data_IF_062191198115
#
_entry.id   IF_062191198115
#
_cell.length_a   1.000
_cell.length_b   1.000
_cell.length_c   1.000
_cell.angle_alpha   90.00
_cell.angle_beta   90.00
_cell.angle_gamma   90.00
#
_symmetry.space_group_name_H-M   'P 1'
#
loop_
_entity.id
_entity.type
_entity.pdbx_description
1 polymer ?
#
# COMPACT_ATOMS: atom_id res chain seq x y z
N UNK A 1 -25.35 42.55 -36.43
CA UNK A 1 -25.41 40.63 -36.18
C UNK A 1 -23.68 40.83 -35.46
N UNK A 2 -23.72 40.50 -34.11
CA UNK A 2 -22.18 40.67 -33.53
C UNK A 2 -22.83 39.44 -33.08
N UNK A 3 -21.17 38.39 -33.41
CA UNK A 3 -21.17 37.24 -33.07
C UNK A 3 -20.52 37.07 -31.79
N UNK A 4 -21.25 36.35 -30.90
CA UNK A 4 -20.86 36.01 -29.55
C UNK A 4 -20.03 35.09 -29.23
N UNK A 5 -18.80 35.45 -29.25
CA UNK A 5 -17.77 34.70 -28.94
C UNK A 5 -18.00 33.50 -27.63
N UNK A 6 -18.32 32.24 -27.53
CA UNK A 6 -18.31 31.45 -26.63
C UNK A 6 -16.64 31.26 -26.03
N UNK A 7 -16.09 31.58 -25.08
CA UNK A 7 -15.37 31.43 -24.19
C UNK A 7 -15.96 29.95 -23.52
N UNK A 8 -15.13 29.02 -23.80
CA UNK A 8 -15.26 27.77 -22.83
C UNK A 8 -14.46 27.78 -22.08
N UNK A 9 -14.65 28.69 -20.93
CA UNK A 9 -13.68 28.41 -19.44
C UNK A 9 -13.55 27.33 -18.67
N UNK A 10 -12.43 26.66 -19.15
CA UNK A 10 -12.28 25.38 -18.89
C UNK A 10 -11.47 25.17 -18.24
N UNK A 11 -12.02 26.00 -16.29
CA UNK A 11 -11.59 25.38 -15.07
C UNK A 11 -11.80 24.40 -14.55
N UNK A 12 -10.97 23.60 -14.85
CA UNK A 12 -11.08 22.55 -13.57
C UNK A 12 -10.18 22.47 -12.45
N UNK A 13 -10.89 23.77 -11.91
CA UNK A 13 -10.56 23.34 -10.44
C UNK A 13 -12.03 22.14 -9.58
N UNK A 14 -10.94 21.27 -9.83
CA UNK A 14 -11.76 20.29 -9.33
C UNK A 14 -12.25 20.71 -7.62
N UNK A 15 -12.92 20.89 -7.11
CA UNK A 15 -13.78 21.01 -5.96
C UNK A 15 -12.91 20.01 -5.07
N UNK A 16 -12.32 20.62 -3.79
CA UNK A 16 -11.61 19.81 -3.04
C UNK A 16 -12.94 19.10 -1.93
N UNK A 17 -12.68 17.71 -1.97
CA UNK A 17 -13.78 17.07 -1.18
C UNK A 17 -13.65 17.60 0.51
N UNK A 18 -14.57 17.89 1.35
CA UNK A 18 -14.22 18.40 2.76
C UNK A 18 -13.66 16.63 3.46
N UNK A 19 -13.04 16.84 4.63
CA UNK A 19 -12.02 16.15 5.37
C UNK A 19 -13.27 14.81 5.78
N UNK A 20 -14.14 14.99 5.95
CA UNK A 20 -15.43 14.23 6.66
C UNK A 20 -15.63 13.32 5.10
N UNK A 21 -16.02 14.15 4.00
CA UNK A 21 -16.32 13.35 2.56
C UNK A 21 -15.12 12.41 2.34
N UNK A 22 -13.63 12.69 2.29
CA UNK A 22 -12.82 11.89 2.07
C UNK A 22 -12.80 10.65 3.16
N UNK A 23 -13.17 10.98 4.16
CA UNK A 23 -12.91 10.00 5.47
C UNK A 23 -14.63 8.70 5.37
N UNK A 24 -15.66 9.73 4.97
CA UNK A 24 -16.68 8.53 4.21
C UNK A 24 -16.84 7.52 2.67
N UNK A 25 -16.18 8.28 2.23
CA UNK A 25 -15.65 7.62 1.28
C UNK A 25 -14.58 6.36 1.10
N UNK A 26 -13.55 6.49 1.71
CA UNK A 26 -12.46 5.55 1.67
C UNK A 26 -13.48 4.69 2.85
N UNK A 27 -13.50 5.27 3.84
CA UNK A 27 -14.37 3.78 4.60
C UNK A 27 -15.52 2.98 3.44
N UNK A 28 -16.29 3.73 3.27
CA UNK A 28 -17.20 2.96 2.23
C UNK A 28 -16.44 1.88 1.11
N UNK A 29 -15.73 2.95 0.02
CA UNK A 29 -14.96 1.99 -0.87
C UNK A 29 -14.17 0.71 0.23
N UNK A 30 -13.24 0.57 1.48
CA UNK A 30 -12.24 -0.09 2.03
C UNK A 30 -13.97 -1.40 2.38
N UNK A 31 -14.85 -1.24 2.91
CA UNK A 31 -16.11 -2.28 3.19
C UNK A 31 -15.92 -2.71 2.02
N UNK A 32 -16.37 -1.87 0.93
CA UNK A 32 -16.53 -2.36 -0.66
C UNK A 32 -15.71 -3.46 -0.86
N UNK A 33 -14.88 -3.26 -1.11
CA UNK A 33 -13.07 -4.12 -1.50
C UNK A 33 -13.15 -5.03 -0.76
N UNK A 34 -12.77 -4.90 0.72
CA UNK A 34 -12.82 -6.36 1.36
C UNK A 34 -14.11 -7.33 1.33
N UNK A 35 -14.83 -6.70 1.45
CA UNK A 35 -16.06 -7.91 1.17
C UNK A 35 -16.21 -8.85 -0.60
N UNK A 36 -15.42 -7.68 -1.19
CA UNK A 36 -15.16 -8.41 -2.77
C UNK A 36 -13.62 -9.16 -2.62
N UNK A 37 -13.14 -9.23 -1.94
CA UNK A 37 -11.60 -9.60 -1.81
C UNK A 37 -11.34 -11.11 -2.04
N UNK A 38 -9.90 -11.63 -2.87
CA UNK A 38 -10.32 -12.68 -3.63
C UNK A 38 -8.42 -13.10 -3.95
N UNK A 39 -8.20 -14.20 -3.65
CA UNK A 39 -6.71 -14.51 -3.89
C UNK A 39 -6.60 -13.95 -5.35
N UNK A 40 -5.25 -13.58 -4.95
CA UNK A 40 -4.36 -12.73 -6.23
C UNK A 40 -4.85 -11.02 -6.20
N UNK A 41 -5.83 -10.77 -5.50
CA UNK A 41 -5.72 -9.34 -5.36
C UNK A 41 -4.88 -8.55 -4.92
N UNK A 42 -4.96 -7.49 -5.66
CA UNK A 42 -3.75 -6.63 -5.35
C UNK A 42 -4.17 -5.35 -3.63
N UNK A 43 -3.24 -5.52 -2.96
CA UNK A 43 -2.72 -4.21 -1.81
C UNK A 43 -1.81 -3.70 -1.38
N UNK A 44 -1.88 -2.40 -1.20
CA UNK A 44 -0.65 -1.71 -1.01
C UNK A 44 0.00 -0.97 -0.09
N UNK A 45 0.91 -1.05 0.66
CA UNK A 45 1.57 -0.68 1.71
C UNK A 45 1.36 1.18 1.60
N UNK A 46 1.50 1.61 2.54
CA UNK A 46 1.15 3.32 2.90
C UNK A 46 2.00 3.10 4.21
N UNK A 47 3.43 4.04 4.29
CA UNK A 47 4.16 4.47 5.69
C UNK A 47 2.78 4.98 6.46
N UNK A 48 3.25 4.31 7.72
CA UNK A 48 2.39 4.79 9.06
C UNK A 48 2.05 6.13 9.19
N UNK A 49 3.29 6.99 9.23
CA UNK A 49 3.26 8.14 9.40
C UNK A 49 2.32 9.24 8.40
N UNK A 50 2.29 9.13 6.97
CA UNK A 50 1.25 9.82 6.12
C UNK A 50 -0.35 9.29 6.33
N UNK A 51 -0.30 7.78 6.70
CA UNK A 51 -1.52 7.82 7.23
C UNK A 51 -1.74 7.95 8.27
N UNK A 52 -1.33 8.45 9.56
CA UNK A 52 -1.35 9.04 10.46
C UNK A 52 -2.01 10.48 10.33
N UNK A 53 -1.14 11.07 9.66
CA UNK A 53 -1.49 12.43 9.30
C UNK A 53 -2.71 12.66 8.39
N UNK A 54 -2.85 11.59 7.47
CA UNK A 54 -4.08 11.48 6.76
C UNK A 54 -5.43 11.64 8.04
N UNK A 55 -5.45 10.01 8.87
CA UNK A 55 -6.23 10.53 9.59
C UNK A 55 -6.50 11.58 11.17
N UNK A 56 -5.55 12.14 11.24
CA UNK A 56 -5.61 13.25 12.01
C UNK A 56 -6.00 14.81 11.35
N UNK A 57 -6.11 14.81 10.06
CA UNK A 57 -6.84 15.81 8.65
C UNK A 57 -8.34 15.38 8.69
N UNK A 58 -8.74 14.17 8.49
CA UNK A 58 -10.07 13.63 8.37
C UNK A 58 -10.74 13.69 9.83
N UNK A 59 -10.01 13.56 11.10
CA UNK A 59 -10.81 13.70 12.27
C UNK A 59 -10.88 15.16 12.76
N UNK A 60 -10.34 15.96 12.74
CA UNK A 60 -10.57 17.46 13.37
C UNK A 60 -12.21 17.71 13.75
N UNK A 61 -13.30 17.59 13.29
CA UNK A 61 -14.16 17.84 13.86
C UNK A 61 -14.97 17.32 14.72
N UNK A 62 -14.13 16.15 15.06
CA UNK A 62 -14.88 15.68 15.86
C UNK A 62 -14.53 15.70 17.30
N UNK A 63 -13.05 16.42 17.44
CA UNK A 63 -12.99 17.24 18.93
C UNK A 63 -13.60 18.36 19.34
N UNK A 64 -14.52 18.73 18.83
CA UNK A 64 -15.00 19.87 19.08
C UNK A 64 -16.56 19.91 19.82
N UNK A 65 -17.22 18.05 19.46
CA UNK A 65 -18.82 18.06 19.78
C UNK A 65 -18.86 17.59 21.15
N UNK A 66 -17.59 17.49 22.19
CA UNK A 66 -17.78 16.72 23.78
C UNK A 66 -18.40 17.94 24.36
N UNK A 67 -19.35 18.20 24.60
CA UNK A 67 -19.77 19.55 25.30
C UNK A 67 -20.69 18.84 26.58
N UNK A 68 -19.71 19.40 27.65
CA UNK A 68 -20.41 19.55 29.09
C UNK A 68 -19.16 20.29 29.52
N UNK A 69 -20.08 21.52 30.43
CA UNK A 69 -19.16 23.24 30.49
C UNK A 69 -17.87 22.74 31.64
N UNK A 70 -16.88 23.34 31.36
CA UNK A 70 -16.07 23.75 32.27
C UNK A 70 -14.97 25.06 31.57
N UNK A 71 -14.93 26.01 32.07
CA UNK A 71 -14.16 27.32 31.63
C UNK A 71 -12.62 27.10 31.88
N UNK A 72 -12.02 27.74 31.27
CA UNK A 72 -10.39 28.77 32.28
C UNK A 72 -8.94 27.78 31.36
N UNK A 73 -8.07 28.29 31.00
CA UNK A 73 -7.31 29.45 31.18
C UNK A 73 -6.64 29.47 29.83
N UNK A 74 -6.35 30.43 29.27
CA UNK A 74 -5.45 30.37 27.81
C UNK A 74 -3.60 30.08 28.56
N UNK A 75 -2.80 29.32 27.71
CA UNK A 75 -1.61 30.10 26.93
C UNK A 75 -0.92 29.45 26.14
N UNK A 76 -0.77 30.22 25.31
CA UNK A 76 0.35 29.77 23.85
C UNK A 76 -0.32 28.95 23.01
N UNK A 77 -0.34 29.79 21.17
CA UNK A 77 -0.17 28.82 20.16
C UNK A 77 -0.03 27.43 20.45
N UNK A 78 -0.92 27.13 19.36
CA UNK A 78 -1.06 25.85 18.63
C UNK A 78 -2.15 24.90 18.41
N UNK A 79 -3.54 25.59 17.79
CA UNK A 79 -4.73 25.40 17.47
C UNK A 79 -4.25 24.40 16.17
N UNK A 80 -3.60 23.63 16.27
CA UNK A 80 -2.82 22.69 14.87
C UNK A 80 -4.25 22.08 14.63
N UNK A 81 -5.27 22.99 13.75
CA UNK A 81 -5.83 22.59 12.59
C UNK A 81 -4.94 21.32 11.66
N UNK A 82 -5.16 20.21 11.65
CA UNK A 82 -4.08 18.87 10.74
C UNK A 82 -4.12 19.51 9.75
N UNK A 83 -3.29 20.06 9.27
CA UNK A 83 -3.41 20.55 7.35
C UNK A 83 -3.24 18.80 7.07
N UNK A 84 -4.16 19.78 5.36
CA UNK A 84 -4.24 18.43 4.48
C UNK A 84 -2.99 17.86 4.34
N UNK A 85 -2.76 16.61 4.22
CA UNK A 85 -1.52 16.09 4.08
C UNK A 85 -1.10 16.48 2.69
N UNK A 86 0.41 16.09 2.47
CA UNK A 86 1.47 16.62 0.88
C UNK A 86 1.51 15.14 0.48
N UNK A 87 1.47 15.21 -0.69
CA UNK A 87 1.88 13.39 -1.52
C UNK A 87 2.33 12.27 -1.14
N UNK A 88 1.49 11.47 -0.71
CA UNK A 88 2.29 9.99 -0.40
C UNK A 88 3.86 9.73 -0.56
N UNK A 89 4.54 9.52 0.45
CA UNK A 89 5.82 9.18 0.30
C UNK A 89 6.21 8.28 1.01
N UNK A 90 6.54 6.77 0.12
CA UNK A 90 6.97 5.47 1.18
C UNK A 90 8.35 5.23 0.92
N UNK A 91 8.84 6.04 0.61
CA UNK A 91 10.39 6.02 0.81
C UNK A 91 11.29 5.47 1.75
N UNK A 92 10.17 5.46 2.69
CA UNK A 92 11.20 5.06 4.31
C UNK A 92 10.98 3.40 4.19
N UNK A 93 10.46 3.01 3.35
CA UNK A 93 10.02 1.81 3.38
C UNK A 93 10.74 0.37 2.27
N UNK A 94 11.94 1.21 1.72
CA UNK A 94 12.48 0.70 0.78
C UNK A 94 14.04 0.67 1.25
N UNK A 95 14.52 0.00 0.76
CA UNK A 95 16.32 0.04 0.65
C UNK A 95 16.32 0.96 -0.21
N UNK A 96 17.36 1.82 0.13
CA UNK A 96 18.14 2.93 -0.55
C UNK A 96 19.07 2.22 -1.93
N UNK A 97 19.04 0.94 -1.90
CA UNK A 97 19.79 0.28 -3.08
C UNK A 97 19.58 -0.46 -4.27
N UNK A 98 19.43 0.62 -5.34
CA UNK A 98 19.72 -0.45 -6.59
C UNK A 98 18.61 0.07 -7.22
N UNK A 99 18.22 1.20 -7.66
CA UNK A 99 17.39 1.07 -9.16
C UNK A 99 18.07 0.25 -10.57
N UNK A 100 19.33 0.23 -10.20
CA UNK A 100 19.95 -0.28 -11.18
C UNK A 100 19.44 -1.42 -11.87
N UNK A 101 19.02 -2.76 -11.28
CA UNK A 101 18.90 -3.92 -11.46
C UNK A 101 17.56 -4.23 -11.95
N UNK A 102 17.31 -4.04 -13.29
CA UNK A 102 16.37 -3.82 -14.19
C UNK A 102 15.37 -5.50 -14.50
N UNK A 103 14.37 -5.82 -13.09
CA UNK A 103 13.53 -6.62 -13.64
C UNK A 103 13.63 -7.09 -11.63
N UNK A 104 13.92 -6.47 -11.00
CA UNK A 104 13.78 -6.78 -9.95
C UNK A 104 12.42 -5.61 -9.23
N UNK A 105 11.14 -6.10 -8.69
CA UNK A 105 10.61 -4.97 -8.38
C UNK A 105 11.24 -4.75 -6.94
N UNK A 106 10.54 -3.56 -6.76
CA UNK A 106 11.19 -2.27 -5.94
C UNK A 106 10.95 -3.32 -4.26
N UNK A 107 12.10 -3.19 -3.88
CA UNK A 107 11.90 -4.35 -2.21
C UNK A 107 12.11 -3.39 -1.18
N UNK A 108 11.23 -4.26 -0.63
CA UNK A 108 11.45 -3.14 1.13
C UNK A 108 11.96 -4.00 2.11
N UNK A 109 11.86 -3.32 3.17
CA UNK A 109 12.66 -3.56 4.55
C UNK A 109 12.20 -4.70 4.75
N UNK A 110 12.98 -5.54 5.65
CA UNK A 110 12.63 -7.13 5.97
C UNK A 110 12.19 -6.92 7.28
N UNK A 111 12.49 -6.24 8.12
CA UNK A 111 12.16 -5.70 9.41
C UNK A 111 10.81 -5.22 9.62
N UNK A 112 10.06 -4.50 8.64
CA UNK A 112 8.95 -3.63 8.71
C UNK A 112 7.97 -4.02 9.27
N UNK A 113 6.97 -3.66 10.46
CA UNK A 113 5.62 -4.74 11.04
C UNK A 113 4.36 -3.32 10.65
N UNK A 114 3.45 -4.50 10.39
CA UNK A 114 2.27 -4.08 9.63
C UNK A 114 1.41 -3.61 11.01
N UNK A 115 0.55 -1.59 10.93
CA UNK A 115 0.73 -0.92 11.91
C UNK A 115 1.57 -0.40 12.75
N UNK A 116 2.90 -0.65 12.45
CA UNK A 116 3.37 0.28 13.19
C UNK A 116 4.47 0.83 12.17
N UNK A 117 5.14 0.10 11.41
CA UNK A 117 5.86 1.32 9.95
C UNK A 117 4.81 1.45 8.86
N UNK A 118 4.05 0.40 8.74
CA UNK A 118 2.88 0.84 7.19
C UNK A 118 2.16 0.07 7.46
N UNK A 119 0.87 0.34 6.65
CA UNK A 119 -0.89 -0.13 6.86
C UNK A 119 -0.44 -0.51 5.41
N UNK A 120 -1.75 -2.06 5.18
CA UNK A 120 -2.03 -2.54 3.70
C UNK A 120 -3.63 -1.85 4.01
N UNK A 121 -3.71 -1.65 2.33
CA UNK A 121 -4.63 -0.72 1.74
C UNK A 121 -5.06 -1.62 0.67
N UNK A 122 -6.48 -2.02 0.57
CA UNK A 122 -7.06 -2.21 -0.83
C UNK A 122 -6.68 -1.63 -2.20
N UNK A 123 -6.54 -2.44 -3.29
CA UNK A 123 -6.03 -1.37 -4.44
C UNK A 123 -7.01 -0.14 -4.47
N UNK A 124 -8.36 -0.53 -4.24
CA UNK A 124 -9.27 0.58 -4.69
C UNK A 124 -9.06 1.31 -3.87
N UNK A 125 -9.11 1.73 -2.80
CA UNK A 125 -8.23 2.20 -1.73
C UNK A 125 -7.16 3.27 -2.33
N UNK A 126 -5.86 2.51 -2.54
CA UNK A 126 -4.92 2.86 -3.06
C UNK A 126 -5.24 4.26 -3.96
N UNK A 127 -5.95 3.46 -4.98
CA UNK A 127 -6.21 4.07 -6.15
C UNK A 127 -6.79 5.61 -6.00
N UNK A 128 -8.13 5.65 -5.22
CA UNK A 128 -8.23 6.96 -4.61
C UNK A 128 -7.25 7.52 -3.75
N UNK A 129 -6.79 7.32 -2.57
CA UNK A 129 -5.14 8.14 -2.34
C UNK A 129 -4.24 8.94 -3.43
N UNK A 130 -4.05 7.81 -4.70
CA UNK A 130 -3.43 8.21 -5.68
C UNK A 130 -3.91 9.13 -6.35
N UNK A 131 -5.28 9.52 -6.42
CA UNK A 131 -5.59 10.52 -6.97
C UNK A 131 -6.04 11.78 -6.53
N UNK A 132 -5.93 11.53 -4.96
CA UNK A 132 -6.46 12.72 -4.26
C UNK A 132 -4.72 13.44 -4.04
N UNK A 133 -4.22 12.43 -3.63
CA UNK A 133 -2.93 13.16 -3.60
C UNK A 133 -1.87 12.67 -3.91
N UNK A 134 -1.79 11.85 -5.15
CA UNK A 134 -0.66 11.58 -5.80
C UNK A 134 0.85 10.99 -4.91
N UNK A 135 2.21 11.09 -5.58
CA UNK A 135 3.02 10.44 -4.71
C UNK A 135 3.58 9.48 -4.99
N UNK A 136 4.25 8.72 -4.07
CA UNK A 136 5.01 7.22 -4.78
C UNK A 136 6.08 6.65 -3.26
N UNK A 137 6.65 5.41 -3.85
CA UNK A 137 6.55 4.86 -4.48
C UNK A 137 5.57 3.84 -4.68
N UNK A 138 4.66 3.40 -5.22
CA UNK A 138 3.29 2.40 -5.04
C UNK A 138 4.31 1.08 -5.00
N UNK A 139 3.63 0.63 -3.98
CA UNK A 139 4.11 -1.00 -3.45
C UNK A 139 3.59 -1.66 -3.09
N UNK A 140 2.80 -1.99 -4.00
CA UNK A 140 1.75 -3.91 -4.28
C UNK A 140 2.57 -5.08 -3.96
N UNK A 141 1.44 -5.28 -3.41
CA UNK A 141 1.62 -6.89 -2.81
C UNK A 141 0.33 -7.77 -3.20
N UNK A 142 0.31 -8.90 -3.24
CA UNK A 142 -0.73 -9.86 -3.33
C UNK A 142 -1.31 -10.74 -2.48
N UNK A 143 -2.72 -10.91 -2.23
CA UNK A 143 -3.39 -11.70 -1.81
C UNK A 143 -2.93 -13.22 -2.26
N UNK A 144 -2.33 -13.64 -0.98
CA UNK A 144 -2.16 -15.14 -1.14
C UNK A 144 -3.12 -16.54 -0.47
N UNK A 145 -3.36 -17.33 -1.11
CA UNK A 145 -4.17 -18.71 0.11
C UNK A 145 -3.03 -18.37 0.97
N UNK A 146 -3.32 -19.09 2.26
CA UNK A 146 -2.93 -19.34 3.27
C UNK A 146 -3.54 -20.45 4.12
N UNK A 147 -2.65 -20.99 4.69
CA UNK A 147 -3.29 -22.24 5.88
C UNK A 147 -3.21 -23.78 4.96
N UNK A 148 -3.51 -24.70 5.41
CA UNK A 148 -3.41 -26.00 5.32
C UNK A 148 -4.73 -26.32 4.47
N UNK A 149 -5.79 -25.65 4.42
CA UNK A 149 -7.03 -25.50 3.97
C UNK A 149 -7.16 -24.68 2.44
N UNK A 150 -6.79 -23.80 1.91
CA UNK A 150 -6.24 -22.59 1.08
C UNK A 150 -7.70 -21.48 1.56
N UNK A 151 -8.64 -21.88 2.90
CA UNK A 151 -9.66 -21.10 2.56
C UNK A 151 -9.45 -19.96 3.21
N UNK A 152 -8.05 -19.52 4.07
CA UNK A 152 -7.82 -17.99 4.61
C UNK A 152 -7.12 -17.35 3.38
N UNK A 153 -7.46 -16.08 3.57
CA UNK A 153 -6.78 -15.00 2.84
C UNK A 153 -5.59 -14.33 3.40
N UNK A 154 -4.47 -14.10 2.83
CA UNK A 154 -3.62 -12.81 3.30
C UNK A 154 -2.91 -12.55 2.34
N UNK A 155 -2.25 -11.37 2.73
CA UNK A 155 -1.20 -10.46 1.91
C UNK A 155 0.31 -10.95 2.06
N UNK A 156 1.11 -11.17 0.95
CA UNK A 156 2.51 -11.46 1.22
C UNK A 156 2.92 -10.77 0.74
N UNK A 157 3.34 -9.84 1.79
CA UNK A 157 4.15 -8.60 2.61
C UNK A 157 5.80 -9.69 1.88
N UNK A 158 6.11 -10.13 2.13
CA UNK A 158 7.43 -10.72 2.27
C UNK A 158 7.20 -11.99 1.60
N UNK A 159 7.56 -12.42 0.18
CA UNK A 159 8.04 -13.55 -0.18
C UNK A 159 9.37 -14.46 0.17
N UNK A 160 9.11 -15.77 0.44
CA UNK A 160 10.45 -16.60 1.24
C UNK A 160 11.30 -16.53 -0.35
N UNK A 161 12.64 -15.89 0.69
CA UNK A 161 13.68 -16.09 -0.28
C UNK A 161 14.44 -17.10 -0.08
N UNK A 162 14.76 -18.09 -0.74
CA UNK A 162 15.64 -19.58 -0.61
C UNK A 162 17.04 -19.15 -1.41
N UNK A 163 18.02 -19.70 -0.54
CA UNK A 163 19.34 -20.00 -1.22
C UNK A 163 19.30 -22.22 -1.55
N UNK A 164 19.24 -22.32 -2.92
CA UNK A 164 19.76 -23.50 -3.22
C UNK A 164 21.12 -23.56 -3.45
N UNK A 165 21.17 -25.07 -3.07
CA UNK A 165 22.99 -25.75 -3.22
C UNK A 165 22.73 -26.88 -4.23
N UNK A 166 23.53 -26.97 -5.04
CA UNK A 166 23.00 -27.82 -5.99
C UNK A 166 24.82 -28.67 -5.75
N UNK A 167 24.17 -30.21 -5.39
CA UNK A 167 25.43 -31.27 -5.59
C UNK A 167 25.39 -32.26 -6.19
N UNK A 168 26.92 -32.38 -6.67
CA UNK A 168 28.43 -32.27 -6.13
C UNK A 168 28.62 -30.51 -6.43
N UNK A 169 28.04 -30.20 -7.46
CA UNK A 169 29.17 -28.91 -7.50
C UNK A 169 29.30 -27.93 -6.91
N UNK A 170 28.61 -27.51 -6.00
CA UNK A 170 28.53 -26.43 -4.64
C UNK A 170 28.03 -25.16 -5.02
N UNK A 171 27.60 -25.49 -5.92
CA UNK A 171 27.00 -24.44 -6.90
C UNK A 171 25.73 -23.42 -5.95
N UNK A 172 25.47 -22.13 -5.55
CA UNK A 172 24.60 -21.70 -5.08
C UNK A 172 23.41 -20.86 -5.78
N UNK A 173 22.35 -20.91 -5.68
CA UNK A 173 21.45 -20.03 -6.02
C UNK A 173 20.49 -19.03 -5.11
N UNK A 174 20.05 -17.93 -5.20
CA UNK A 174 19.33 -17.48 -4.57
C UNK A 174 17.84 -17.01 -5.31
N UNK A 175 16.82 -17.78 -5.21
CA UNK A 175 15.29 -17.67 -5.88
C UNK A 175 14.36 -17.37 -4.28
N UNK A 176 13.37 -16.60 -5.23
CA UNK A 176 12.38 -16.05 -4.69
C UNK A 176 11.18 -16.82 -4.79
N UNK A 177 10.53 -17.65 -4.29
CA UNK A 177 8.59 -18.02 -3.81
C UNK A 177 7.38 -17.26 -3.14
N UNK A 178 6.78 -17.70 -3.45
CA UNK A 178 5.68 -17.33 -2.74
C UNK A 178 5.43 -18.44 -1.95
N UNK A 179 4.77 -18.11 -0.63
CA UNK A 179 4.41 -18.81 0.38
C UNK A 179 3.26 -20.44 0.18
N UNK A 180 2.75 -19.94 -1.01
CA UNK A 180 1.83 -20.45 -1.48
C UNK A 180 2.07 -21.95 -2.80
N UNK A 181 3.41 -21.82 -3.26
CA UNK A 181 3.81 -22.55 -3.94
C UNK A 181 4.62 -24.22 -3.73
N UNK A 182 3.95 -25.03 -3.93
CA UNK A 182 4.84 -26.45 -3.26
C UNK A 182 6.06 -26.56 -3.35
N UNK A 183 6.13 -27.81 -2.88
CA UNK A 183 7.71 -28.29 -3.23
C UNK A 183 8.14 -28.76 -4.36
N UNK A 184 7.13 -28.91 -5.07
CA UNK A 184 7.26 -29.75 -6.39
C UNK A 184 7.46 -28.38 -7.23
N UNK A 185 6.17 -26.83 -7.53
CA UNK A 185 6.28 -26.15 -8.14
C UNK A 185 8.05 -25.56 -8.09
N UNK A 186 8.58 -25.53 -6.74
CA UNK A 186 10.14 -24.81 -6.61
C UNK A 186 10.92 -26.07 -6.94
N UNK A 187 10.71 -27.06 -7.02
CA UNK A 187 12.14 -27.89 -7.87
C UNK A 187 11.74 -27.58 -8.67
N UNK A 188 10.75 -27.57 -10.00
CA UNK A 188 10.66 -27.47 -11.26
C UNK A 188 11.35 -26.27 -11.62
N UNK A 189 11.14 -25.14 -10.85
CA UNK A 189 11.31 -23.58 -11.32
C UNK A 189 13.32 -23.92 -11.14
N UNK A 190 13.71 -24.55 -9.55
CA UNK A 190 15.34 -24.82 -9.19
C UNK A 190 15.78 -25.76 -10.33
N UNK A 191 14.85 -26.26 -11.34
CA UNK A 191 15.64 -27.51 -12.41
C UNK A 191 15.78 -26.44 -13.40
N UNK A 192 14.78 -25.73 -13.77
CA UNK A 192 14.88 -24.70 -15.39
C UNK A 192 15.80 -23.79 -15.49
N UNK A 193 16.05 -23.32 -13.60
CA UNK A 193 17.01 -21.85 -13.21
C UNK A 193 18.06 -22.30 -13.44
N UNK A 194 18.59 -23.80 -13.27
CA UNK A 194 19.84 -24.43 -13.22
C UNK A 194 20.40 -25.27 -14.19
N UNK A 195 19.51 -24.91 -15.37
CA UNK A 195 19.30 -26.04 -16.59
C UNK A 195 19.57 -27.76 -16.29
N UNK A 196 18.75 -27.96 -15.37
CA UNK A 196 18.60 -29.64 -14.86
C UNK A 196 17.71 -29.98 -16.09
N UNK A 197 17.40 -31.18 -16.24
CA UNK A 197 16.49 -32.00 -16.92
C UNK A 197 15.55 -32.46 -15.89
N UNK A 198 14.19 -32.50 -15.92
CA UNK A 198 13.42 -33.00 -15.24
C UNK A 198 12.91 -34.04 -15.50
N UNK A 199 13.10 -35.55 -14.70
CA UNK A 199 12.98 -36.24 -14.86
C UNK A 199 11.26 -36.38 -14.35
N UNK A 200 10.40 -37.13 -15.41
CA UNK A 200 9.34 -37.57 -15.27
C UNK A 200 8.55 -37.88 -14.13
#
# INVERSE_FOLDING_TARGET
MTEVRVACNSSSGGAQLTPEEERVLIRDIAITSESKSKEGDSFYLITQRWWQHWIDYVNQDQTYVTNDGSFMLENCDTVSSSKRPASIDNSDLIYDVNLEESNAGIEIHDTLLEGRDYVLLPQEVWNQFYSWYGGGPALARKVISSGLSQTEFAVEVYPLHLQLLVMPKGDRCAMRISKKETIGELHKRACMHLGLLWPP
#
